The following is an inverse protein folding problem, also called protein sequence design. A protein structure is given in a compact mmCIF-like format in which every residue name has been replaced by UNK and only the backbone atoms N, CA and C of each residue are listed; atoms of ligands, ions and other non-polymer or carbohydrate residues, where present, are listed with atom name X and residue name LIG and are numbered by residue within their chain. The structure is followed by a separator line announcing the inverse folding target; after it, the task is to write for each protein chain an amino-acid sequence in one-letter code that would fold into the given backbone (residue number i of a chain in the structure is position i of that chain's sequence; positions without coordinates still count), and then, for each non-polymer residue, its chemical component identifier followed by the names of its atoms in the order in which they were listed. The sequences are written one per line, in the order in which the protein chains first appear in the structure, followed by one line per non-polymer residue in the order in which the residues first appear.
data_IF_225956905171
#
_entry.id   IF_225956905171
#
_cell.length_a   1.000
_cell.length_b   1.000
_cell.length_c   1.000
_cell.angle_alpha   90.00
_cell.angle_beta   90.00
_cell.angle_gamma   90.00
#
_symmetry.space_group_name_H-M   'P 1'
#
loop_
_entity.id
_entity.type
_entity.pdbx_description
1 polymer ?
#
# COMPACT_ATOMS: atom_id res chain seq x y z
N UNK A 1 -76.97 -33.75 -35.95
CA UNK A 1 -76.56 -33.86 -34.19
C UNK A 1 -75.46 -34.15 -34.35
N UNK A 2 -74.57 -32.83 -34.32
CA UNK A 2 -72.88 -33.30 -34.64
C UNK A 2 -72.29 -32.81 -32.78
N UNK A 3 -71.90 -33.69 -32.41
CA UNK A 3 -71.25 -33.34 -31.29
C UNK A 3 -69.49 -32.84 -31.31
N UNK A 4 -68.82 -31.44 -31.02
CA UNK A 4 -67.79 -30.80 -30.88
C UNK A 4 -67.07 -31.71 -29.57
N UNK A 5 -66.10 -32.19 -29.99
CA UNK A 5 -65.04 -31.73 -28.72
C UNK A 5 -63.92 -31.22 -28.88
N UNK A 6 -64.15 -30.30 -27.62
CA UNK A 6 -63.51 -29.53 -27.19
C UNK A 6 -62.55 -30.07 -26.60
N UNK A 7 -60.77 -29.69 -27.19
CA UNK A 7 -60.06 -30.59 -26.24
C UNK A 7 -58.76 -28.98 -25.68
N UNK A 8 -59.05 -29.56 -24.35
CA UNK A 8 -58.08 -28.57 -23.44
C UNK A 8 -56.50 -29.01 -23.26
N UNK A 9 -55.92 -28.06 -23.82
CA UNK A 9 -54.35 -27.96 -23.48
C UNK A 9 -54.02 -27.90 -22.09
N UNK A 10 -53.42 -28.60 -21.35
CA UNK A 10 -52.66 -27.97 -20.12
C UNK A 10 -51.27 -27.72 -20.20
N UNK A 11 -51.21 -26.47 -20.34
CA UNK A 11 -49.72 -25.93 -20.24
C UNK A 11 -48.79 -26.13 -18.82
N UNK A 12 -48.32 -27.05 -18.97
CA UNK A 12 -47.45 -27.11 -17.56
C UNK A 12 -46.49 -26.23 -17.94
N UNK A 13 -46.03 -25.01 -16.60
CA UNK A 13 -45.08 -23.80 -16.48
C UNK A 13 -44.11 -24.91 -15.83
N UNK A 14 -43.45 -24.59 -16.71
CA UNK A 14 -41.79 -25.70 -15.92
C UNK A 14 -40.96 -23.91 -15.49
N UNK A 15 -41.16 -24.61 -13.86
CA UNK A 15 -40.20 -22.76 -13.45
C UNK A 15 -38.87 -23.23 -13.39
N UNK A 16 -38.34 -22.84 -13.77
CA UNK A 16 -36.96 -23.18 -13.81
C UNK A 16 -36.22 -22.10 -12.47
N UNK A 17 -36.02 -22.50 -11.21
CA UNK A 17 -35.51 -22.12 -10.35
C UNK A 17 -33.79 -21.66 -10.79
N UNK A 18 -33.54 -20.71 -11.25
CA UNK A 18 -32.07 -19.90 -11.76
C UNK A 18 -31.24 -20.18 -9.92
N UNK A 19 -29.85 -20.85 -9.32
CA UNK A 19 -29.75 -20.92 -8.01
C UNK A 19 -29.64 -19.46 -8.18
N UNK A 20 -29.28 -18.30 -7.11
CA UNK A 20 -28.75 -17.45 -6.90
C UNK A 20 -27.81 -17.58 -6.53
N UNK A 21 -26.28 -17.32 -7.49
CA UNK A 21 -24.70 -17.50 -6.91
C UNK A 21 -24.58 -16.36 -6.08
N UNK A 22 -24.60 -17.13 -4.56
CA UNK A 22 -23.99 -15.67 -4.00
C UNK A 22 -22.39 -15.16 -4.47
N UNK A 23 -22.79 -14.24 -4.98
CA UNK A 23 -21.04 -13.55 -4.83
C UNK A 23 -20.81 -13.29 -3.48
N UNK A 24 -20.20 -14.06 -3.18
CA UNK A 24 -19.12 -13.83 -1.69
C UNK A 24 -18.59 -12.45 -1.57
N UNK A 25 -19.18 -11.86 -0.60
CA UNK A 25 -19.02 -10.56 -0.29
C UNK A 25 -17.38 -10.31 -0.45
N UNK A 26 -16.73 -9.29 -1.71
CA UNK A 26 -15.06 -9.13 -1.26
C UNK A 26 -14.97 -9.17 0.31
N UNK A 27 -13.50 -9.64 0.78
CA UNK A 27 -13.20 -9.11 1.53
C UNK A 27 -13.07 -7.57 1.80
N UNK A 28 -13.20 -7.52 3.26
CA UNK A 28 -13.30 -6.28 3.60
C UNK A 28 -11.72 -5.30 3.62
N UNK A 29 -11.68 -3.96 3.27
CA UNK A 29 -10.42 -3.66 3.45
C UNK A 29 -10.22 -3.23 5.05
N UNK A 30 -8.92 -3.77 5.43
CA UNK A 30 -8.41 -3.61 6.83
C UNK A 30 -7.75 -2.08 6.66
N UNK A 31 -8.08 -1.36 7.77
CA UNK A 31 -7.37 -0.17 7.82
C UNK A 31 -6.60 0.09 9.56
N UNK A 32 -5.08 0.12 9.16
CA UNK A 32 -4.52 0.35 10.80
C UNK A 32 -3.85 2.01 10.76
N UNK A 33 -3.80 2.20 11.89
CA UNK A 33 -3.22 3.41 11.81
C UNK A 33 -1.88 3.26 13.14
N UNK A 34 -0.65 4.03 12.69
CA UNK A 34 1.00 3.77 13.58
C UNK A 34 1.53 5.69 13.70
N UNK A 35 1.59 5.46 15.17
CA UNK A 35 2.82 6.52 15.15
C UNK A 35 3.93 6.92 13.68
N UNK A 36 4.29 7.85 13.50
CA UNK A 36 5.75 7.77 13.21
C UNK A 36 6.65 8.11 14.07
N UNK A 37 8.06 7.72 14.03
CA UNK A 37 8.74 7.86 15.19
C UNK A 37 10.24 8.31 14.37
N UNK A 38 11.05 8.82 14.62
CA UNK A 38 12.24 9.32 15.02
C UNK A 38 13.03 8.02 14.69
N UNK A 39 13.76 7.48 13.62
CA UNK A 39 14.85 6.53 13.47
C UNK A 39 15.96 6.58 14.72
N UNK A 40 16.48 8.08 15.37
CA UNK A 40 17.18 8.24 16.35
C UNK A 40 17.03 7.84 17.92
N UNK A 41 15.22 8.06 17.76
CA UNK A 41 14.54 8.50 19.22
C UNK A 41 13.29 7.53 19.03
N UNK A 42 13.22 6.72 19.08
CA UNK A 42 11.47 5.80 18.80
C UNK A 42 10.79 6.44 20.03
N UNK A 43 11.05 7.12 20.78
CA UNK A 43 9.89 7.85 22.00
C UNK A 43 9.66 8.92 21.54
N UNK A 44 10.18 9.36 20.42
CA UNK A 44 9.86 10.63 19.68
C UNK A 44 8.76 10.44 18.37
N UNK A 45 7.73 10.99 18.76
CA UNK A 45 6.46 10.62 17.53
C UNK A 45 6.13 11.99 16.96
N UNK A 46 6.64 12.42 15.55
CA UNK A 46 6.68 13.09 14.50
C UNK A 46 5.01 13.24 13.48
N UNK A 47 4.34 12.29 13.77
CA UNK A 47 3.54 12.25 13.17
C UNK A 47 2.93 11.07 12.95
N UNK A 48 1.95 10.51 12.21
CA UNK A 48 0.78 9.71 12.24
C UNK A 48 1.08 8.90 10.89
N UNK A 49 0.89 7.56 10.55
CA UNK A 49 0.43 6.91 9.28
C UNK A 49 -0.93 6.09 9.06
N UNK A 50 -1.47 6.26 8.27
CA UNK A 50 -2.94 5.46 8.59
C UNK A 50 -2.15 4.21 6.90
N UNK A 51 -2.94 2.52 6.98
CA UNK A 51 -2.44 1.75 6.23
C UNK A 51 -3.62 1.11 5.95
N UNK A 52 -4.09 0.93 4.83
CA UNK A 52 -5.05 0.48 4.13
C UNK A 52 -5.14 -0.92 3.23
N UNK A 53 -5.46 -2.56 3.97
CA UNK A 53 -4.90 -3.41 2.91
C UNK A 53 -6.86 -3.85 2.41
N UNK A 54 -6.03 -4.46 1.42
CA UNK A 54 -7.22 -5.37 0.59
C UNK A 54 -6.32 -6.54 0.37
N UNK A 55 -7.10 -7.44 -0.27
CA UNK A 55 -6.69 -8.81 -0.86
C UNK A 55 -5.80 -8.83 -2.02
N UNK A 56 -5.94 -7.25 -2.95
CA UNK A 56 -5.06 -7.40 -4.05
C UNK A 56 -3.92 -6.31 -3.56
N UNK A 57 -3.87 -5.86 -2.50
CA UNK A 57 -2.45 -4.98 -2.09
C UNK A 57 -2.99 -3.93 -1.09
N UNK A 58 -1.85 -2.94 -0.95
CA UNK A 58 -1.78 -2.05 0.30
C UNK A 58 -1.60 -0.45 -0.31
N UNK A 59 -2.24 0.36 0.75
CA UNK A 59 -2.26 2.01 0.24
C UNK A 59 -2.20 2.44 1.24
N UNK A 60 -0.79 3.45 1.58
CA UNK A 60 -1.13 4.22 2.72
C UNK A 60 -1.09 5.35 2.92
N UNK A 61 -1.33 6.55 3.83
CA UNK A 61 -0.95 7.72 3.79
C UNK A 61 -0.31 8.13 5.06
N UNK A 62 0.78 8.82 4.94
CA UNK A 62 1.99 9.24 6.17
C UNK A 62 1.73 11.09 6.11
N UNK A 63 1.98 11.74 7.44
CA UNK A 63 1.56 12.64 7.83
C UNK A 63 2.76 12.96 9.05
N UNK A 64 3.76 13.38 8.53
CA UNK A 64 4.87 13.77 9.36
C UNK A 64 5.52 14.95 9.20
N UNK A 65 6.07 15.79 10.37
CA UNK A 65 6.77 16.85 10.95
C UNK A 65 8.15 16.89 10.59
N UNK A 66 9.24 17.65 11.41
CA UNK A 66 10.68 17.40 11.95
C UNK A 66 11.56 17.53 10.57
N UNK A 67 10.90 17.34 9.28
CA UNK A 67 11.59 17.48 7.83
C UNK A 67 12.80 18.41 7.66
N UNK A 68 13.62 18.82 7.44
CA UNK A 68 14.45 19.88 6.84
C UNK A 68 14.04 20.59 5.17
N UNK A 69 13.51 21.50 5.38
CA UNK A 69 12.60 22.35 4.36
C UNK A 69 14.06 22.42 3.09
N UNK A 70 13.50 22.08 1.78
CA UNK A 70 14.48 22.45 0.57
C UNK A 70 15.31 20.67 0.70
N UNK A 71 15.00 19.68 1.54
CA UNK A 71 15.69 18.76 1.20
C UNK A 71 14.51 17.45 0.30
N UNK A 72 15.28 16.47 -0.11
CA UNK A 72 14.50 15.76 -0.87
C UNK A 72 14.37 14.76 -0.06
N UNK A 73 13.01 14.32 -0.08
CA UNK A 73 12.81 12.50 1.19
C UNK A 73 12.19 11.96 0.04
N UNK A 74 12.21 10.41 0.27
CA UNK A 74 11.55 9.18 -0.16
C UNK A 74 10.89 8.33 0.90
N UNK A 75 9.78 8.01 0.65
CA UNK A 75 9.54 6.70 1.30
C UNK A 75 9.43 5.77 0.60
N UNK A 76 9.84 4.46 1.75
CA UNK A 76 10.50 2.93 1.10
C UNK A 76 9.29 2.37 2.03
N UNK A 77 8.27 1.68 1.12
CA UNK A 77 8.14 0.13 1.68
C UNK A 77 8.94 -0.80 2.16
N UNK A 78 9.28 -1.34 3.49
CA UNK A 78 9.61 -2.59 3.85
C UNK A 78 8.77 -3.41 4.10
N UNK A 79 8.35 -4.53 3.44
CA UNK A 79 7.57 -5.60 3.91
C UNK A 79 8.07 -6.95 4.14
N UNK A 80 7.82 -7.21 4.96
CA UNK A 80 8.07 -8.58 5.79
C UNK A 80 6.97 -9.33 5.23
N UNK A 81 6.84 -10.45 4.61
CA UNK A 81 6.04 -11.63 4.25
C UNK A 81 6.04 -12.87 5.50
N UNK A 82 4.90 -13.61 5.30
CA UNK A 82 4.34 -14.37 6.63
C UNK A 82 5.87 -15.62 6.08
N UNK A 83 6.00 -15.50 5.59
CA UNK A 83 7.70 -16.79 5.11
C UNK A 83 8.56 -16.03 5.78
N UNK A 84 8.57 -15.04 6.18
CA UNK A 84 9.87 -14.11 6.72
C UNK A 84 10.31 -13.57 5.68
N UNK A 85 10.05 -13.53 4.29
CA UNK A 85 11.15 -12.76 3.24
C UNK A 85 10.62 -11.67 3.17
N UNK A 86 11.22 -10.31 2.82
CA UNK A 86 11.64 -9.10 2.94
C UNK A 86 12.13 -8.29 1.55
N UNK A 87 10.84 -7.45 1.43
CA UNK A 87 10.66 -6.56 0.42
C UNK A 87 11.34 -5.05 -0.20
N UNK A 88 11.95 -4.72 0.00
CA UNK A 88 11.86 -3.00 -0.28
C UNK A 88 11.92 -2.55 -1.48
N UNK A 89 10.64 -1.26 -1.32
CA UNK A 89 10.50 -1.32 -2.60
C UNK A 89 10.07 0.36 -2.48
N UNK A 90 10.50 0.94 -3.45
CA UNK A 90 9.73 2.94 -3.83
C UNK A 90 8.88 2.61 -3.31
N UNK A 91 8.24 3.63 -2.43
CA UNK A 91 6.78 4.52 -2.37
C UNK A 91 6.59 5.53 -2.62
N UNK A 92 6.61 6.46 -2.24
CA UNK A 92 6.68 7.89 -2.98
C UNK A 92 8.06 8.62 -2.67
N UNK A 93 7.71 10.28 -2.97
CA UNK A 93 9.07 10.80 -2.84
C UNK A 93 8.90 12.25 -3.63
N UNK A 94 9.58 13.18 -2.59
CA UNK A 94 9.31 14.58 -3.27
C UNK A 94 10.53 15.71 -2.70
N UNK A 95 10.88 17.21 -3.20
CA UNK A 95 11.35 17.89 -2.45
C UNK A 95 10.37 18.42 -1.03
N UNK A 96 10.55 18.75 -0.07
CA UNK A 96 9.70 19.28 1.04
C UNK A 96 10.30 20.61 1.22
N UNK A 97 9.08 21.29 1.23
CA UNK A 97 8.83 23.22 1.19
C UNK A 97 9.22 23.34 2.52
N UNK A 98 8.76 22.51 3.43
CA UNK A 98 8.19 23.11 4.79
C UNK A 98 8.63 21.94 5.69
N UNK A 99 8.67 21.88 7.07
CA UNK A 99 8.79 21.20 7.90
C UNK A 99 7.45 20.17 7.96
N UNK A 100 6.27 20.16 7.73
CA UNK A 100 5.17 19.33 7.75
C UNK A 100 4.61 19.27 5.84
N UNK A 101 4.58 17.50 6.05
CA UNK A 101 4.17 17.04 4.88
C UNK A 101 3.87 16.06 4.77
N UNK A 102 2.90 15.72 3.86
CA UNK A 102 2.25 14.02 2.98
C UNK A 102 2.54 13.17 2.49
N UNK A 103 3.20 12.06 2.61
CA UNK A 103 3.23 10.88 1.71
C UNK A 103 2.37 9.96 1.54
N UNK A 104 1.98 10.11 -0.17
CA UNK A 104 1.08 8.41 -0.05
C UNK A 104 1.99 7.57 -1.28
N UNK A 105 1.12 6.68 -1.34
CA UNK A 105 1.44 5.55 -2.26
C UNK A 105 0.83 4.07 -2.20
N UNK A 106 0.76 3.13 -3.24
CA UNK A 106 0.32 1.93 -3.03
C UNK A 106 1.14 1.20 -3.41
N UNK A 107 0.57 -0.32 -3.11
CA UNK A 107 1.36 -1.79 -3.58
C UNK A 107 0.43 -2.56 -4.15
N UNK A 108 0.82 -3.00 -5.16
CA UNK A 108 0.02 -4.30 -5.54
C UNK A 108 0.53 -5.33 -4.93
N UNK A 109 0.08 -6.80 -4.95
CA UNK A 109 0.64 -8.10 -4.73
C UNK A 109 1.29 -8.46 -5.91
N UNK A 110 2.17 -8.82 -5.80
CA UNK A 110 2.94 -9.22 -6.94
C UNK A 110 4.23 -8.40 -7.41
N UNK A 111 3.71 -7.13 -7.37
CA UNK A 111 4.23 -6.11 -7.75
C UNK A 111 5.95 -5.56 -7.17
N UNK A 112 6.88 -5.77 -8.49
CA UNK A 112 8.39 -5.72 -8.08
C UNK A 112 8.86 -4.45 -8.48
N UNK A 113 8.02 -3.34 -8.95
CA UNK A 113 8.73 -1.95 -9.75
C UNK A 113 9.57 -1.32 -8.68
N UNK A 114 10.67 -0.65 -8.81
CA UNK A 114 11.12 -0.25 -7.90
C UNK A 114 12.39 -1.02 -6.28
N UNK A 115 12.31 -2.07 -6.74
CA UNK A 115 13.06 -3.32 -6.05
C UNK A 115 14.67 -2.38 -5.65
N UNK A 116 15.19 -2.56 -4.61
CA UNK A 116 16.17 -2.01 -4.05
C UNK A 116 16.89 -3.11 -3.66
N UNK A 117 16.75 -4.08 -2.71
CA UNK A 117 17.18 -4.90 -1.44
C UNK A 117 16.49 -6.22 -1.59
N UNK A 118 17.16 -7.82 -1.72
CA UNK A 118 16.49 -8.80 -1.77
C UNK A 118 16.76 -9.47 -2.65
N UNK A 119 16.09 -10.72 -2.17
CA UNK A 119 16.03 -11.79 -3.45
C UNK A 119 14.55 -12.28 -4.23
N UNK A 120 14.45 -11.49 -4.95
CA UNK A 120 12.90 -11.34 -6.02
C UNK A 120 11.58 -11.77 -4.59
N UNK A 121 11.85 -11.08 -3.84
CA UNK A 121 9.89 -11.03 -2.95
C UNK A 121 10.21 -9.44 -3.13
N UNK A 122 8.38 -9.51 -3.46
CA UNK A 122 7.22 -8.50 -3.24
C UNK A 122 6.20 -8.55 -2.36
N UNK A 123 5.45 -7.70 -1.99
CA UNK A 123 4.50 -7.76 -1.58
C UNK A 123 3.59 -9.48 -2.11
N UNK A 124 3.58 -10.51 -1.27
CA UNK A 124 2.91 -11.32 -1.48
C UNK A 124 1.09 -11.66 -0.70
N UNK A 125 1.37 -11.15 0.31
CA UNK A 125 0.14 -11.48 1.27
C UNK A 125 0.03 -9.89 2.07
N UNK A 126 -0.81 -8.93 1.42
CA UNK A 126 -1.33 -7.64 1.44
C UNK A 126 -2.15 -8.03 3.10
N UNK A 127 -2.45 -9.18 3.50
CA UNK A 127 -3.70 -9.51 4.35
C UNK A 127 -2.62 -9.48 5.88
N UNK A 128 -1.46 -10.34 5.59
CA UNK A 128 -0.72 -10.76 6.87
C UNK A 128 0.64 -10.58 6.58
N UNK A 129 0.78 -9.21 5.91
CA UNK A 129 2.63 -8.97 5.56
C UNK A 129 2.70 -8.05 6.96
N UNK A 130 3.74 -7.50 7.37
CA UNK A 130 4.18 -7.02 8.29
C UNK A 130 4.67 -5.91 7.85
N UNK A 131 4.17 -4.43 7.78
CA UNK A 131 4.85 -3.03 6.49
C UNK A 131 5.54 -2.43 7.23
N UNK A 132 6.43 -1.94 7.33
CA UNK A 132 7.06 -0.13 7.88
C UNK A 132 7.32 0.57 6.57
N UNK A 133 6.80 1.66 7.52
CA UNK A 133 7.10 2.66 5.73
C UNK A 133 8.53 4.02 6.58
N UNK A 134 9.45 3.55 5.64
CA UNK A 134 10.67 4.32 6.16
C UNK A 134 11.02 5.69 5.06
N UNK A 135 10.51 6.61 6.16
CA UNK A 135 11.47 8.08 5.41
C UNK A 135 13.20 8.47 5.10
N UNK A 136 13.14 8.27 4.01
CA UNK A 136 14.82 8.52 3.82
C UNK A 136 15.15 9.86 3.56
N UNK A 137 15.69 10.71 4.20
CA UNK A 137 16.67 11.59 3.70
C UNK A 137 18.00 11.65 2.66
N UNK A 138 17.60 12.51 1.57
CA UNK A 138 19.02 12.30 1.00
C UNK A 138 19.72 13.71 0.24
N UNK A 139 19.49 14.53 1.35
CA UNK A 139 20.24 15.83 1.57
C UNK A 139 19.15 16.84 0.67
N UNK A 140 20.12 18.42 0.98
CA UNK A 140 19.65 18.88 0.09
C UNK A 140 19.25 18.82 -1.38
N UNK A 141 18.10 19.01 -1.54
CA UNK A 141 17.41 18.77 -3.05
C UNK A 141 18.42 19.54 -4.67
N UNK A 142 18.80 18.59 -5.42
CA UNK A 142 20.05 19.98 -6.22
C UNK A 142 19.26 19.14 -7.41
N UNK A 143 19.69 20.13 -8.18
CA UNK A 143 18.24 20.77 -9.48
C UNK A 143 18.74 19.19 -10.55
N UNK A 144 20.18 19.19 -10.56
CA UNK A 144 21.23 18.24 -11.71
C UNK A 144 20.41 16.47 -11.32
N UNK A 145 19.95 16.34 -10.13
CA UNK A 145 20.13 15.04 -9.62
C UNK A 145 18.69 15.13 -8.61
N UNK A 146 17.94 15.70 -8.88
CA UNK A 146 16.37 15.98 -7.98
C UNK A 146 15.84 14.76 -8.44
N UNK A 147 15.74 14.21 -9.62
CA UNK A 147 14.95 12.70 -10.13
C UNK A 147 15.66 11.98 -9.49
N UNK A 148 16.92 11.60 -8.95
CA UNK A 148 17.21 10.42 -8.66
C UNK A 148 16.96 10.81 -7.35
N UNK A 149 17.33 11.46 -6.49
CA UNK A 149 16.91 11.83 -4.98
C UNK A 149 15.34 11.79 -4.49
N UNK A 150 14.22 11.95 -5.80
CA UNK A 150 13.03 11.74 -5.06
C UNK A 150 12.55 10.22 -5.68
N UNK A 151 13.44 9.51 -6.31
CA UNK A 151 13.08 8.03 -7.25
C UNK A 151 13.53 7.30 -6.64
N UNK A 152 15.06 7.25 -6.13
CA UNK A 152 16.14 6.18 -6.39
C UNK A 152 16.41 6.05 -4.41
N UNK A 153 17.16 4.81 -3.96
CA UNK A 153 17.61 4.58 -2.96
C UNK A 153 19.04 5.38 -2.61
N UNK A 154 19.54 5.28 -3.77
CA UNK A 154 21.08 6.14 -3.72
C UNK A 154 21.36 7.57 -4.25
N UNK A 155 20.49 8.15 -4.34
CA UNK A 155 20.33 9.79 -4.78
C UNK A 155 20.60 10.71 -4.15
N UNK A 156 22.08 10.63 -3.37
CA UNK A 156 22.02 11.30 -1.65
C UNK A 156 23.19 12.54 -2.07
N UNK A 157 22.87 13.69 -1.22
CA UNK A 157 23.71 14.49 -1.62
C UNK A 157 23.98 15.33 0.28
N UNK A 158 25.29 15.35 0.56
CA UNK A 158 26.50 14.49 0.51
C UNK A 158 26.02 12.72 1.04
N UNK A 159 25.24 12.84 1.88
CA UNK A 159 24.61 11.52 2.45
C UNK A 159 23.14 11.05 2.61
N UNK A 160 23.00 10.12 2.22
CA UNK A 160 21.50 9.91 3.00
C UNK A 160 21.26 9.14 4.30
N UNK A 161 20.33 8.83 4.87
CA UNK A 161 19.89 8.59 6.14
C UNK A 161 18.43 8.45 6.22
N UNK A 162 18.07 7.21 6.96
CA UNK A 162 16.58 6.80 7.15
C UNK A 162 16.52 7.26 8.72
N UNK A 163 15.34 8.51 9.04
CA UNK A 163 15.34 9.62 9.43
C UNK A 163 14.08 9.30 10.19
N UNK A 164 12.82 8.67 9.90
CA UNK A 164 11.04 8.27 10.37
C UNK A 164 11.22 6.72 10.07
N UNK A 165 10.06 6.43 10.80
CA UNK A 165 9.65 5.15 10.37
C UNK A 165 8.47 4.99 10.89
N UNK A 166 7.58 4.18 10.50
CA UNK A 166 6.27 3.82 10.93
C UNK A 166 5.78 2.43 10.47
N UNK A 167 5.30 1.34 11.78
CA UNK A 167 5.60 0.04 11.42
C UNK A 167 3.71 -0.49 11.55
N UNK A 168 3.43 -1.00 11.01
CA UNK A 168 1.79 -2.02 10.69
C UNK A 168 1.96 -3.12 10.90
N UNK A 169 1.25 -4.01 12.12
CA UNK A 169 1.50 -5.15 11.74
C UNK A 169 0.25 -5.62 11.09
N UNK A 170 0.08 -6.82 11.03
CA UNK A 170 -1.00 -7.65 10.55
C UNK A 170 -2.36 -7.33 11.80
N UNK A 171 -3.20 -7.06 11.21
CA UNK A 171 -4.84 -7.19 12.18
C UNK A 171 -5.54 -8.42 12.61
#
# INVERSE_FOLDING_TARGET
MKRKLAAAVALVGLLVVLPLSQAGAAPEAQRSTSSVTLMSDPAVVVGSSTLIRTATGIAFTLETSGLEPGHAYTVWWMVTNPDGGVAVLYAAGHLVGGSDTTFAGSLAVGDTEGWVMGEDTSLEDALAATVALVVRDHGPGRADMIADQIRTFGGCNPSCADVQVSVHSPT
#
